data_IF_113351577768
#
_entry.id   IF_113351577768
#
_cell.length_a   1.000
_cell.length_b   1.000
_cell.length_c   1.000
_cell.angle_alpha   90.00
_cell.angle_beta   90.00
_cell.angle_gamma   90.00
#
_symmetry.space_group_name_H-M   'P 1'
#
loop_
_entity.id
_entity.type
_entity.pdbx_description
1 polymer ?
#
# COMPACT_ATOMS: atom_id res chain seq x y z
N UNK A 1 3.89 3.19 -21.32
CA UNK A 1 4.13 3.64 -20.48
C UNK A 1 5.05 3.33 -19.77
N UNK A 2 6.13 3.31 -18.92
CA UNK A 2 6.93 2.11 -17.82
C UNK A 2 6.61 2.84 -16.45
N UNK A 3 5.91 1.83 -15.27
CA UNK A 3 5.65 2.33 -14.29
C UNK A 3 6.48 1.85 -13.29
N UNK A 4 7.02 2.79 -12.50
CA UNK A 4 7.63 2.53 -11.33
C UNK A 4 7.25 2.49 -9.81
N UNK A 5 7.48 1.77 -9.34
CA UNK A 5 7.45 1.12 -7.69
C UNK A 5 8.89 1.69 -7.25
N UNK A 6 9.02 2.27 -6.37
CA UNK A 6 10.22 2.52 -5.08
C UNK A 6 9.47 2.08 -3.63
N UNK A 7 10.19 1.80 -2.95
CA UNK A 7 9.53 1.57 -1.53
C UNK A 7 10.47 2.65 -0.64
N UNK A 8 10.16 3.35 0.23
CA UNK A 8 10.92 3.91 1.22
C UNK A 8 10.39 3.71 2.63
N UNK A 9 11.29 3.35 3.79
CA UNK A 9 11.20 3.44 5.18
C UNK A 9 10.66 5.07 5.86
N UNK A 10 9.85 5.32 7.03
CA UNK A 10 9.64 6.48 7.10
C UNK A 10 9.96 6.75 8.49
N UNK A 11 10.45 7.59 9.16
CA UNK A 11 10.58 7.84 10.87
C UNK A 11 10.15 6.96 11.77
N UNK A 12 9.12 6.58 11.36
CA UNK A 12 7.92 5.52 12.04
C UNK A 12 8.49 4.19 11.73
N UNK A 13 9.16 3.46 12.37
CA UNK A 13 9.57 1.98 12.33
C UNK A 13 8.67 1.12 11.63
N UNK A 14 6.53 1.38 11.92
CA UNK A 14 6.11 0.49 11.65
C UNK A 14 5.19 0.90 10.84
N UNK A 15 5.53 2.17 9.84
CA UNK A 15 5.32 3.07 8.11
C UNK A 15 6.03 2.35 7.06
N UNK A 16 5.52 1.81 6.51
CA UNK A 16 6.40 1.66 5.30
C UNK A 16 5.81 2.16 4.08
N UNK A 17 6.43 3.21 2.95
CA UNK A 17 5.73 3.79 1.32
C UNK A 17 6.33 3.35 0.14
N UNK A 18 5.30 3.18 -0.20
CA UNK A 18 5.34 2.57 -1.52
C UNK A 18 4.93 3.79 -2.63
N UNK A 19 6.01 4.43 -3.29
CA UNK A 19 5.92 5.60 -4.09
C UNK A 19 5.95 4.96 -5.89
N UNK A 20 4.70 5.20 -6.36
CA UNK A 20 3.89 5.35 -7.60
C UNK A 20 5.11 6.38 -8.40
N UNK A 21 4.84 6.30 -9.43
CA UNK A 21 5.59 7.37 -10.59
C UNK A 21 4.70 7.89 -10.76
N UNK A 22 3.50 7.85 -10.57
CA UNK A 22 1.90 8.85 -11.51
C UNK A 22 0.70 8.91 -10.31
N UNK A 23 -0.10 9.59 -10.31
CA UNK A 23 -1.26 9.41 -9.50
C UNK A 23 -2.23 8.11 -10.56
N UNK A 24 -2.51 7.30 -9.08
CA UNK A 24 -3.57 6.07 -9.38
C UNK A 24 -4.86 5.89 -8.90
N UNK A 25 -5.15 7.18 -8.38
CA UNK A 25 -6.55 7.29 -7.69
C UNK A 25 -6.86 8.87 -7.80
N UNK A 26 -8.01 9.04 -8.33
CA UNK A 26 -8.76 10.17 -8.31
C UNK A 26 -9.28 10.89 -7.04
N UNK A 27 -9.41 9.87 -5.84
CA UNK A 27 -9.81 10.39 -5.04
C UNK A 27 -7.84 11.01 -3.89
N UNK A 28 -8.13 11.95 -3.10
CA UNK A 28 -7.26 12.64 -2.54
C UNK A 28 -6.49 12.07 -1.52
N UNK A 29 -7.21 11.12 -1.08
CA UNK A 29 -7.28 9.99 0.24
C UNK A 29 -7.62 8.94 0.71
N UNK A 30 -7.52 8.11 0.87
CA UNK A 30 -7.91 6.68 1.02
C UNK A 30 -7.49 5.98 2.52
N UNK A 31 -8.22 6.14 3.85
CA UNK A 31 -7.36 5.65 4.93
C UNK A 31 -8.13 4.30 5.30
N UNK A 32 -7.87 2.99 5.50
CA UNK A 32 -8.27 1.80 5.90
C UNK A 32 -7.81 1.09 7.28
N UNK A 33 -8.35 1.26 8.37
CA UNK A 33 -7.50 0.64 9.69
C UNK A 33 -8.16 -0.90 9.86
N UNK A 34 -8.63 -1.57 8.88
CA UNK A 34 -9.15 -2.88 8.64
C UNK A 34 -9.36 -3.68 7.82
N UNK A 35 -9.38 -4.54 7.76
CA UNK A 35 -10.01 -5.59 6.50
C UNK A 35 -11.47 -5.14 6.21
N UNK A 36 -12.42 -5.33 7.14
CA UNK A 36 -13.58 -4.71 7.07
C UNK A 36 -13.91 -3.54 6.24
N UNK A 37 -13.27 -2.66 6.28
CA UNK A 37 -13.61 -1.47 6.09
C UNK A 37 -12.88 -1.17 4.80
N UNK A 38 -11.60 -1.95 4.38
CA UNK A 38 -11.18 -1.97 2.85
C UNK A 38 -11.84 -2.88 2.09
N UNK A 39 -12.96 -3.70 2.37
CA UNK A 39 -13.62 -4.39 1.43
C UNK A 39 -14.91 -3.83 0.59
N UNK A 40 -13.86 -3.82 -0.62
CA UNK A 40 -14.61 -3.40 -1.44
C UNK A 40 -13.06 -2.23 -2.79
N UNK A 41 -12.46 -2.26 -1.86
CA UNK A 41 -11.08 -1.73 -2.19
C UNK A 41 -10.60 -2.41 -2.88
N UNK A 42 -9.90 -2.45 -4.38
CA UNK A 42 -9.32 -3.24 -5.53
C UNK A 42 -7.72 -3.44 -5.02
N UNK A 43 -7.30 -2.13 -3.95
CA UNK A 43 -5.71 -1.86 -3.58
C UNK A 43 -5.62 -2.25 -2.28
N UNK A 44 -6.61 -2.06 -1.32
CA UNK A 44 -6.66 -1.77 -0.01
C UNK A 44 -6.85 -3.01 0.60
N UNK A 45 -8.01 -4.05 0.37
CA UNK A 45 -8.68 -5.28 0.60
C UNK A 45 -7.51 -6.15 0.32
N UNK A 46 -6.65 -6.39 -0.92
CA UNK A 46 -5.71 -7.32 -0.59
C UNK A 46 -4.53 -7.26 0.37
N UNK A 47 -4.08 -5.91 0.27
CA UNK A 47 -3.34 -5.82 1.40
C UNK A 47 -3.40 -6.32 2.67
N UNK A 48 -4.29 -6.04 3.43
CA UNK A 48 -4.94 -6.69 4.58
C UNK A 48 -5.14 -8.08 4.90
N UNK A 49 -4.46 -8.97 3.30
CA UNK A 49 -4.29 -10.41 3.53
C UNK A 49 -2.48 -10.55 3.97
N UNK A 50 -1.84 -9.56 3.92
CA UNK A 50 -0.73 -9.73 4.36
C UNK A 50 -0.58 -9.79 6.24
N UNK A 51 0.17 -10.85 6.58
CA UNK A 51 -0.51 -10.76 7.83
C UNK A 51 0.54 -9.81 8.47
N UNK A 52 0.11 -9.35 10.05
CA UNK A 52 0.62 -7.90 10.13
C UNK A 52 0.36 -6.93 10.08
N UNK A 53 -0.13 -6.89 8.51
CA UNK A 53 -0.75 -5.02 8.25
C UNK A 53 -1.90 -4.64 9.48
N UNK A 54 -2.11 -3.70 9.48
CA UNK A 54 -2.98 -3.67 10.62
C UNK A 54 -3.57 -1.75 10.06
N UNK A 55 -2.95 -0.73 9.12
CA UNK A 55 -3.18 0.19 8.64
C UNK A 55 -2.81 0.10 7.23
N UNK A 56 -4.01 0.54 5.82
CA UNK A 56 -3.52 0.89 4.50
C UNK A 56 -3.81 2.33 4.29
N UNK A 57 -2.97 3.31 3.98
CA UNK A 57 -3.33 4.87 3.47
C UNK A 57 -2.99 4.76 1.93
N UNK A 58 -3.73 5.27 0.77
CA UNK A 58 -3.92 5.34 -0.13
C UNK A 58 -3.59 6.87 -0.27
N UNK A 59 -3.06 7.51 -0.67
CA UNK A 59 -2.58 8.73 -1.31
C UNK A 59 -2.48 8.67 -2.88
N UNK A 60 -2.68 10.09 -3.45
CA UNK A 60 -2.62 9.84 -5.22
C UNK A 60 -1.62 9.87 -5.87
N UNK A 61 -0.23 9.30 -5.26
CA UNK A 61 1.10 9.07 -5.89
C UNK A 61 1.85 8.01 -4.49
N UNK A 62 1.20 7.37 -4.11
CA UNK A 62 2.20 6.56 -3.11
C UNK A 62 0.74 5.79 -1.96
N UNK A 63 1.07 4.68 -0.94
CA UNK A 63 0.56 3.89 -0.35
C UNK A 63 1.50 3.73 1.02
N UNK A 64 0.52 3.42 1.77
CA UNK A 64 1.57 3.44 2.94
C UNK A 64 0.74 2.70 3.61
N UNK A 65 1.92 1.81 4.03
CA UNK A 65 1.48 0.62 5.33
C UNK A 65 1.92 0.70 6.64
N UNK A 66 0.86 0.25 7.58
CA UNK A 66 0.89 0.40 8.86
C UNK A 66 1.84 -0.92 9.44
N UNK A 67 2.05 -1.68 9.98
CA UNK A 67 2.69 -3.07 10.71
C UNK A 67 2.49 -3.02 11.87
N UNK A 68 1.83 -4.35 12.88
CA UNK A 68 2.39 -4.94 14.20
C UNK A 68 3.63 -4.31 14.50
N UNK A 69 3.67 -3.96 15.47
CA UNK A 69 4.91 -4.24 16.62
C UNK A 69 5.93 -5.56 16.32
N UNK A 70 5.69 -6.41 16.09
CA UNK A 70 5.77 -7.97 15.95
C UNK A 70 6.21 -8.23 14.67
N UNK A 71 5.93 -7.73 13.74
CA UNK A 71 5.47 -7.97 12.05
C UNK A 71 7.26 -7.77 11.41
N UNK A 72 7.45 -8.00 10.64
CA UNK A 72 8.54 -8.36 9.89
C UNK A 72 8.50 -7.28 8.45
N UNK A 73 8.90 -6.34 8.11
CA UNK A 73 8.91 -5.81 6.52
C UNK A 73 8.92 -6.56 5.47
N UNK A 74 10.56 -7.71 5.65
CA UNK A 74 10.63 -8.89 4.91
C UNK A 74 10.09 -9.75 4.37
N UNK A 75 8.77 -10.09 4.94
CA UNK A 75 7.60 -10.50 5.00
C UNK A 75 6.42 -10.20 3.94
N UNK A 76 6.70 -8.68 4.28
CA UNK A 76 5.51 -7.77 4.09
C UNK A 76 6.08 -6.99 2.24
N UNK A 77 7.00 -6.60 2.24
CA UNK A 77 7.56 -6.08 1.35
C UNK A 77 6.96 -6.37 -0.19
N UNK A 78 7.65 -7.74 -0.63
CA UNK A 78 7.76 -8.52 -1.51
C UNK A 78 6.11 -8.70 -1.87
N UNK A 79 5.17 -9.37 -1.27
CA UNK A 79 3.86 -9.34 -1.77
C UNK A 79 2.74 -7.79 -1.81
N UNK A 80 3.81 -7.16 -0.64
CA UNK A 80 2.78 -5.21 -1.18
C UNK A 80 2.90 -4.88 -2.49
N UNK A 81 4.37 -5.46 -3.08
CA UNK A 81 4.88 -5.05 -4.44
C UNK A 81 3.90 -5.48 -4.87
N UNK A 82 4.17 -6.90 -5.04
CA UNK A 82 3.21 -7.48 -6.52
C UNK A 82 1.82 -7.33 -6.00
N UNK A 83 0.89 -6.66 -4.90
CA UNK A 83 -0.34 -6.33 -5.23
C UNK A 83 -0.64 -5.21 -5.76
N UNK A 84 0.46 -4.07 -5.43
CA UNK A 84 0.24 -2.93 -5.34
C UNK A 84 0.71 -2.74 -7.20
N UNK A 85 1.36 -2.77 -8.07
CA UNK A 85 2.27 -3.24 -8.80
C UNK A 85 1.21 -3.85 -10.40
N UNK A 86 0.44 -4.91 -9.58
CA UNK A 86 -0.79 -5.54 -10.26
C UNK A 86 -1.89 -4.51 -10.36
N UNK A 87 -2.24 -3.46 -9.79
CA UNK A 87 -3.30 -2.68 -9.75
C UNK A 87 -3.17 -1.01 -9.99
N UNK A 88 -1.86 -0.71 -9.81
CA UNK A 88 -1.73 0.45 -10.27
C UNK A 88 -1.15 0.77 -11.56
N UNK A 89 -1.69 0.19 -12.26
CA UNK A 89 -1.56 0.54 -14.20
C UNK A 89 -2.06 2.13 -14.38
N UNK A 90 -1.33 2.67 -15.16
CA UNK A 90 -1.45 3.84 -15.87
C UNK A 90 -3.00 4.06 -15.98
N UNK A 91 -3.42 5.24 -15.34
CA UNK A 91 -5.12 5.72 -15.87
C UNK A 91 -4.66 6.13 -17.55
N UNK A 92 -5.31 5.55 -18.40
CA UNK A 92 -5.23 5.63 -20.07
C UNK A 92 -5.59 7.25 -20.47
#
# INVERSE_FOLDING_TARGET
>A
MAVFLNTEPTSDPNVYRFIISHTFSEEESRDFISREEAAGDEIASPLFHIIGITRVTCQQNYIALTKKDEALWSFIIAPAINIIAARVAPLG
#
